data_IF_136933172565
#
_entry.id   IF_136933172565
#
_cell.length_a   1.000
_cell.length_b   1.000
_cell.length_c   1.000
_cell.angle_alpha   90.00
_cell.angle_beta   90.00
_cell.angle_gamma   90.00
#
_symmetry.space_group_name_H-M   'P 1'
#
loop_
_entity.id
_entity.type
_entity.pdbx_description
1 polymer ?
#
# COMPACT_ATOMS: atom_id res chain seq x y z
N UNK A 1 -36.21 -10.69 1.98
CA UNK A 1 -34.41 -10.66 2.61
C UNK A 1 -33.98 -11.75 1.08
N UNK A 2 -33.18 -10.91 0.81
CA UNK A 2 -32.56 -11.28 -0.78
C UNK A 2 -31.38 -11.92 0.31
N UNK A 3 -30.53 -13.01 0.03
CA UNK A 3 -29.01 -13.54 0.74
C UNK A 3 -27.95 -12.95 -0.26
N UNK A 4 -27.55 -11.96 -0.29
CA UNK A 4 -25.93 -11.29 -1.03
C UNK A 4 -25.00 -12.52 -0.98
N UNK A 5 -24.76 -13.42 -2.42
CA UNK A 5 -23.80 -14.17 -2.36
C UNK A 5 -22.45 -13.69 -2.02
N UNK A 6 -21.74 -13.22 -0.80
CA UNK A 6 -19.92 -13.60 -0.98
C UNK A 6 -19.05 -14.00 -1.99
N UNK A 7 -19.75 -13.38 -3.35
CA UNK A 7 -18.19 -13.83 -4.27
C UNK A 7 -17.00 -13.61 -3.89
N UNK A 8 -16.26 -14.66 -3.66
CA UNK A 8 -14.60 -14.73 -2.89
C UNK A 8 -14.06 -14.33 -4.39
N UNK A 9 -13.75 -13.23 -4.78
CA UNK A 9 -12.75 -12.57 -5.97
C UNK A 9 -11.26 -13.44 -5.50
N UNK A 10 -10.87 -14.85 -6.41
CA UNK A 10 -9.74 -15.51 -6.34
C UNK A 10 -9.16 -14.30 -6.56
N UNK A 11 -7.33 -14.29 -5.67
CA UNK A 11 -6.64 -13.40 -5.95
C UNK A 11 -5.86 -14.26 -7.35
N UNK A 12 -5.48 -12.57 -8.01
CA UNK A 12 -4.94 -12.61 -9.18
C UNK A 12 -3.33 -14.21 -8.92
N UNK A 13 -3.37 -14.73 -9.87
CA UNK A 13 -2.23 -15.93 -9.86
C UNK A 13 -1.06 -15.10 -9.98
N UNK A 14 -0.12 -15.66 -9.34
CA UNK A 14 1.49 -14.97 -9.33
C UNK A 14 2.21 -15.31 -10.88
N UNK A 15 2.81 -14.69 -11.54
CA UNK A 15 3.64 -15.17 -12.37
C UNK A 15 5.19 -15.80 -12.00
N UNK A 16 5.02 -17.16 -12.65
CA UNK A 16 6.58 -17.76 -12.15
C UNK A 16 7.78 -16.85 -11.95
N UNK A 17 7.57 -15.80 -13.08
CA UNK A 17 8.84 -15.18 -12.88
C UNK A 17 9.31 -14.47 -11.97
N UNK A 18 7.82 -13.54 -11.52
CA UNK A 18 7.80 -12.88 -10.48
C UNK A 18 8.30 -13.52 -9.03
N UNK A 19 7.70 -14.48 -9.20
CA UNK A 19 7.88 -15.60 -7.61
C UNK A 19 9.30 -15.85 -7.63
N UNK A 20 10.08 -15.89 -8.77
CA UNK A 20 11.71 -16.43 -9.19
C UNK A 20 12.36 -14.95 -8.54
N UNK A 21 11.21 -13.45 -8.85
CA UNK A 21 12.11 -12.26 -8.26
C UNK A 21 12.46 -12.14 -7.03
N UNK A 22 10.72 -12.21 -6.26
CA UNK A 22 10.78 -12.97 -4.69
C UNK A 22 11.59 -13.61 -4.22
N UNK A 23 11.68 -14.84 -4.76
CA UNK A 23 12.51 -15.77 -4.21
C UNK A 23 14.46 -15.33 -3.91
N UNK A 24 14.92 -14.10 -4.91
CA UNK A 24 16.15 -14.12 -5.09
C UNK A 24 16.28 -13.23 -4.03
N UNK A 25 14.89 -12.10 -4.40
CA UNK A 25 14.86 -11.03 -2.95
C UNK A 25 15.24 -11.20 -1.58
N UNK A 26 14.18 -12.23 -1.13
CA UNK A 26 14.19 -12.87 0.16
C UNK A 26 16.03 -13.47 0.36
N UNK A 27 16.51 -14.41 -0.75
CA UNK A 27 17.54 -14.66 -0.21
C UNK A 27 19.12 -13.60 0.15
N UNK A 28 19.00 -12.69 -1.04
CA UNK A 28 19.49 -11.21 -0.73
C UNK A 28 19.48 -10.85 0.91
N UNK A 29 18.19 -10.73 1.52
CA UNK A 29 17.85 -10.09 2.52
C UNK A 29 18.60 -10.79 4.06
N UNK A 30 18.70 -12.45 3.61
CA UNK A 30 18.73 -13.20 4.55
C UNK A 30 20.55 -13.16 4.43
N UNK A 31 21.05 -12.62 3.29
CA UNK A 31 22.79 -12.35 3.09
C UNK A 31 23.15 -11.34 3.65
N UNK A 32 22.12 -10.45 3.73
CA UNK A 32 22.23 -8.85 3.74
C UNK A 32 21.87 -8.49 5.24
N UNK A 33 21.45 -9.65 5.85
CA UNK A 33 21.16 -9.89 7.40
C UNK A 33 19.99 -9.22 8.09
N UNK A 34 19.38 -9.10 6.84
CA UNK A 34 17.72 -8.04 6.89
C UNK A 34 17.12 -8.60 7.91
N UNK A 35 16.84 -8.18 9.03
CA UNK A 35 16.09 -8.66 10.25
C UNK A 35 14.81 -9.03 10.27
N UNK A 36 14.05 -8.98 9.01
CA UNK A 36 12.43 -8.80 9.31
C UNK A 36 12.27 -9.86 8.05
N UNK A 37 13.29 -10.24 7.51
CA UNK A 37 13.18 -11.62 6.89
C UNK A 37 13.06 -12.87 7.66
N UNK A 38 13.93 -13.07 8.81
CA UNK A 38 14.11 -14.17 9.37
C UNK A 38 12.52 -14.52 10.27
N UNK A 39 11.84 -13.70 10.52
CA UNK A 39 10.50 -13.74 11.01
C UNK A 39 9.87 -14.40 9.80
N UNK A 40 9.72 -13.82 8.32
CA UNK A 40 9.01 -15.20 7.43
C UNK A 40 9.73 -16.03 7.06
N UNK A 41 10.89 -16.44 7.33
CA UNK A 41 11.68 -17.77 7.30
C UNK A 41 11.07 -18.76 8.66
N UNK A 42 10.94 -18.15 9.38
CA UNK A 42 10.56 -18.92 10.82
C UNK A 42 9.09 -19.38 10.83
N UNK A 43 8.23 -18.86 10.33
CA UNK A 43 6.62 -18.37 10.13
C UNK A 43 6.77 -19.73 8.80
N UNK A 44 7.28 -19.78 7.69
CA UNK A 44 6.77 -20.45 6.43
C UNK A 44 7.48 -21.55 6.48
N UNK A 45 8.62 -21.67 7.27
CA UNK A 45 10.06 -22.83 7.01
C UNK A 45 9.90 -23.89 8.28
N UNK A 46 8.99 -24.90 8.17
CA UNK A 46 8.91 -25.99 10.03
C UNK A 46 10.16 -26.35 10.51
N UNK A 47 11.60 -26.22 9.71
CA UNK A 47 12.76 -26.45 10.29
C UNK A 47 13.71 -25.51 11.16
N UNK A 48 13.03 -23.96 10.34
CA UNK A 48 13.52 -23.10 11.58
C UNK A 48 12.21 -22.17 12.55
N UNK A 49 11.34 -23.15 12.81
CA UNK A 49 9.92 -22.48 13.90
C UNK A 49 10.28 -22.45 14.89
N UNK A 50 11.42 -22.96 15.47
CA UNK A 50 11.74 -22.96 16.72
C UNK A 50 13.33 -22.24 17.13
N UNK A 51 13.64 -21.39 15.74
CA UNK A 51 15.15 -20.60 15.67
C UNK A 51 14.91 -19.33 16.26
N UNK A 52 16.11 -18.41 16.95
CA UNK A 52 16.06 -17.38 16.86
C UNK A 52 16.46 -16.65 15.81
N UNK A 53 15.74 -15.15 15.61
CA UNK A 53 16.06 -14.12 14.92
C UNK A 53 17.92 -13.90 13.80
N UNK A 54 18.71 -14.36 15.23
CA UNK A 54 19.71 -13.87 15.37
C UNK A 54 20.63 -15.62 14.23
N UNK A 55 19.97 -16.94 15.09
CA UNK A 55 20.34 -18.04 14.64
C UNK A 55 20.40 -18.42 12.93
N UNK A 56 18.55 -18.08 12.79
CA UNK A 56 18.02 -18.08 10.95
C UNK A 56 18.97 -17.67 9.75
N UNK A 57 19.22 -15.89 10.56
CA UNK A 57 20.27 -14.90 9.41
C UNK A 57 21.69 -15.76 9.24
N UNK A 58 22.41 -15.96 10.67
CA UNK A 58 23.50 -16.99 10.69
C UNK A 58 23.48 -18.29 10.41
N UNK A 59 22.18 -18.95 9.83
CA UNK A 59 22.52 -20.37 9.61
C UNK A 59 22.69 -20.30 7.90
N UNK A 60 22.98 -21.06 6.86
CA UNK A 60 23.10 -21.88 5.57
C UNK A 60 21.78 -21.66 5.15
N UNK A 61 21.70 -20.26 4.32
CA UNK A 61 20.43 -20.37 3.41
C UNK A 61 20.59 -19.87 2.16
N UNK A 62 19.78 -20.75 0.90
CA UNK A 62 20.04 -21.30 -0.08
C UNK A 62 18.89 -20.64 -0.98
N UNK A 63 18.93 -20.52 -2.53
CA UNK A 63 17.73 -20.26 -3.25
C UNK A 63 16.49 -21.51 -3.38
N UNK A 64 17.23 -21.98 -2.76
CA UNK A 64 16.33 -23.55 -3.14
C UNK A 64 15.01 -23.22 -1.81
N UNK A 65 15.94 -22.72 -0.67
CA UNK A 65 15.30 -22.84 0.75
C UNK A 65 13.53 -21.08 0.61
N UNK A 66 14.61 -20.33 -0.71
CA UNK A 66 14.01 -19.12 -0.45
C UNK A 66 12.66 -19.06 -1.53
N UNK A 67 12.66 -20.01 -2.38
CA UNK A 67 11.67 -20.89 -3.08
C UNK A 67 10.60 -22.10 -2.66
N UNK A 68 11.22 -22.69 -1.84
CA UNK A 68 10.43 -23.14 -0.86
C UNK A 68 9.54 -22.18 0.27
N UNK A 69 9.90 -21.34 0.36
CA UNK A 69 9.71 -20.45 1.42
C UNK A 69 8.73 -19.67 0.46
N UNK A 70 8.37 -18.75 -0.44
CA UNK A 70 7.48 -18.60 -1.30
C UNK A 70 6.79 -19.41 -1.98
N UNK A 71 7.11 -20.83 -1.99
CA UNK A 71 5.71 -21.80 -2.21
C UNK A 71 4.92 -21.90 -1.36
N UNK A 72 5.43 -22.16 0.13
CA UNK A 72 4.40 -22.52 1.27
C UNK A 72 3.72 -21.24 0.96
N UNK A 73 4.38 -19.66 1.13
CA UNK A 73 3.66 -18.41 1.24
C UNK A 73 2.39 -18.66 0.26
N UNK A 74 2.43 -19.33 -0.97
CA UNK A 74 1.16 -19.26 -1.92
C UNK A 74 0.65 -20.74 -1.95
N UNK A 75 1.00 -21.90 -0.65
CA UNK A 75 0.05 -22.65 -0.24
C UNK A 75 0.45 -23.96 -1.02
N UNK A 76 1.68 -23.81 -1.27
CA UNK A 76 2.31 -25.27 -2.18
C UNK A 76 3.45 -25.67 -1.03
N UNK A 77 3.41 -26.89 -1.43
CA UNK A 77 4.31 -27.91 0.07
C UNK A 77 5.81 -27.40 -0.70
N UNK A 78 5.82 -27.36 -2.01
CA UNK A 78 7.36 -27.37 -2.35
C UNK A 78 7.39 -26.15 -4.16
N UNK A 79 8.42 -26.03 -4.00
CA UNK A 79 9.17 -24.97 -5.31
C UNK A 79 8.13 -25.68 -7.12
N UNK A 80 8.63 -26.86 -7.04
CA UNK A 80 8.26 -28.21 -8.27
C UNK A 80 6.50 -28.09 -7.61
N UNK A 81 5.96 -28.01 -6.92
CA UNK A 81 4.62 -28.40 -6.52
C UNK A 81 3.58 -27.39 -7.31
N UNK A 82 4.33 -25.63 -6.83
CA UNK A 82 4.18 -24.51 -7.18
C UNK A 82 4.26 -24.40 -8.71
N UNK A 83 4.84 -24.34 -9.21
CA UNK A 83 5.41 -24.85 -11.15
C UNK A 83 4.51 -25.64 -11.27
N UNK A 84 4.34 -26.88 -10.98
CA UNK A 84 2.93 -27.54 -11.48
C UNK A 84 1.48 -27.35 -11.61
N UNK A 85 1.02 -26.74 -10.27
CA UNK A 85 0.08 -26.00 -9.88
C UNK A 85 -0.07 -24.94 -11.03
N UNK A 86 0.52 -23.66 -11.08
CA UNK A 86 1.01 -23.10 -12.62
C UNK A 86 0.12 -23.34 -13.86
N UNK A 87 1.32 -24.33 -14.21
CA UNK A 87 1.24 -24.97 -15.40
C UNK A 87 -0.24 -25.86 -15.83
N UNK A 88 -0.36 -26.53 -14.90
CA UNK A 88 -2.20 -26.97 -14.74
C UNK A 88 -3.24 -26.32 -14.65
N UNK A 89 -2.98 -25.28 -14.25
CA UNK A 89 -4.17 -24.07 -14.26
C UNK A 89 -3.63 -23.17 -15.64
N UNK A 90 -2.49 -23.35 -16.08
CA UNK A 90 -2.58 -22.76 -17.74
C UNK A 90 -3.47 -23.82 -18.89
N UNK A 91 -3.39 -24.93 -18.86
CA UNK A 91 -3.75 -25.94 -19.75
C UNK A 91 -5.70 -25.75 -19.73
N UNK A 92 -5.52 -25.61 -18.69
CA UNK A 92 -7.23 -25.02 -18.83
C UNK A 92 -7.93 -23.62 -18.81
N UNK A 93 -7.31 -22.90 -19.37
CA UNK A 93 -7.62 -21.73 -19.37
C UNK A 93 -7.13 -21.37 -21.18
N UNK A 94 -8.42 -21.36 -21.35
CA UNK A 94 -9.09 -21.40 -22.41
C UNK A 94 -8.38 -19.32 -23.53
N UNK A 95 -8.01 -19.65 -25.20
CA UNK A 95 -6.77 -18.97 -25.21
C UNK A 95 -8.03 -17.29 -25.35
N UNK A 96 -8.11 -16.90 -24.27
CA UNK A 96 -8.19 -15.37 -23.65
C UNK A 96 -6.91 -14.78 -23.34
N UNK A 97 -6.70 -14.20 -23.97
CA UNK A 97 -5.32 -13.14 -23.31
C UNK A 97 -5.42 -12.13 -22.43
N UNK A 98 -4.97 -12.81 -21.45
CA UNK A 98 -5.68 -12.02 -19.81
C UNK A 98 -4.54 -10.86 -19.74
N UNK A 99 -4.33 -9.33 -20.38
CA UNK A 99 -4.28 -8.72 -20.55
C UNK A 99 -4.33 -8.10 -18.95
N UNK A 100 -3.23 -7.75 -18.70
CA UNK A 100 -2.89 -7.25 -17.07
C UNK A 100 -3.99 -5.65 -16.88
N UNK A 101 -4.57 -5.59 -15.84
CA UNK A 101 -5.24 -4.42 -15.64
C UNK A 101 -4.56 -3.86 -14.48
N UNK A 102 -4.66 -2.62 -14.67
CA UNK A 102 -3.79 -1.69 -13.47
C UNK A 102 -5.81 -0.99 -12.70
N UNK A 103 -5.40 -1.60 -11.76
CA UNK A 103 -6.90 -1.53 -10.81
C UNK A 103 -7.09 -0.03 -10.05
N UNK A 104 -6.12 0.40 -9.79
CA UNK A 104 -4.75 1.40 -8.76
C UNK A 104 -4.40 2.01 -8.78
N UNK A 105 -4.39 3.60 -8.70
CA UNK A 105 -2.90 3.57 -8.17
C UNK A 105 -2.83 4.46 -6.93
N UNK A 106 -2.02 4.18 -5.87
CA UNK A 106 -1.68 4.62 -5.11
C UNK A 106 -0.49 5.23 -4.07
N UNK A 107 -0.74 6.64 -3.86
CA UNK A 107 0.04 7.36 -3.72
C UNK A 107 0.64 7.09 -2.30
N UNK A 108 2.00 7.50 -2.32
CA UNK A 108 2.75 7.10 -0.72
C UNK A 108 3.33 8.55 -0.23
N UNK A 109 2.79 9.19 0.65
CA UNK A 109 2.93 10.18 1.69
C UNK A 109 4.46 9.91 2.62
N UNK A 110 5.11 10.99 2.12
CA UNK A 110 6.95 10.18 3.60
C UNK A 110 6.12 11.63 4.56
N UNK A 111 6.22 10.94 6.07
CA UNK A 111 6.14 11.45 6.88
C UNK A 111 7.10 11.23 8.17
N UNK A 112 7.08 12.11 9.18
CA UNK A 112 7.96 11.93 10.36
C UNK A 112 7.43 10.72 11.13
N UNK A 113 6.25 10.44 11.38
CA UNK A 113 5.57 9.68 12.34
C UNK A 113 4.03 9.20 11.86
N UNK A 114 4.34 7.99 11.52
CA UNK A 114 3.14 7.40 11.31
C UNK A 114 1.95 7.45 12.17
N UNK A 115 2.34 7.23 13.02
CA UNK A 115 0.88 7.42 14.46
C UNK A 115 0.23 9.23 13.88
N UNK A 116 1.12 9.63 14.28
CA UNK A 116 0.51 11.63 14.43
C UNK A 116 -0.22 11.64 12.71
N UNK A 117 0.30 11.09 11.86
CA UNK A 117 -0.28 11.09 10.53
C UNK A 117 -1.45 10.27 10.38
N UNK A 118 -1.45 8.64 10.81
CA UNK A 118 -2.55 7.57 11.10
C UNK A 118 -3.63 9.06 11.75
N UNK A 119 -3.31 9.69 12.89
CA UNK A 119 -4.37 9.70 14.02
C UNK A 119 -5.04 11.35 13.09
N UNK A 120 -4.02 12.05 12.43
CA UNK A 120 -4.79 13.21 11.69
C UNK A 120 -5.48 12.13 10.14
N UNK A 121 -4.97 11.50 9.47
CA UNK A 121 -5.95 11.35 8.72
C UNK A 121 -7.42 10.65 8.86
N UNK A 122 -7.34 9.90 10.08
CA UNK A 122 -8.24 9.54 10.48
C UNK A 122 -9.45 10.43 10.82
N UNK A 123 -9.03 10.99 11.96
CA UNK A 123 -9.51 11.91 13.34
C UNK A 123 -10.21 13.38 12.22
N UNK A 124 -9.28 13.75 11.36
CA UNK A 124 -9.62 14.66 10.58
C UNK A 124 -10.72 14.88 8.91
N UNK A 125 -9.87 13.72 8.38
CA UNK A 125 -9.79 13.70 6.59
C UNK A 125 -10.73 12.00 6.76
N UNK A 126 -11.30 11.19 7.91
CA UNK A 126 -12.22 10.39 8.17
C UNK A 126 -11.90 9.09 7.43
N UNK A 127 -10.57 8.55 6.86
CA UNK A 127 -9.90 7.49 6.42
C UNK A 127 -10.02 6.84 7.56
N UNK A 128 -9.88 5.16 7.11
CA UNK A 128 -9.38 4.11 8.08
C UNK A 128 -8.20 3.48 8.18
N UNK A 129 -7.46 3.30 9.33
CA UNK A 129 -6.33 2.23 9.20
C UNK A 129 -6.52 1.32 8.82
N UNK A 130 -5.86 1.01 7.40
CA UNK A 130 -5.92 -0.39 6.84
C UNK A 130 -4.52 -1.51 7.31
N UNK A 131 -4.05 -1.13 7.64
CA UNK A 131 -2.33 -1.85 8.40
C UNK A 131 -1.65 -0.76 8.57
N UNK A 132 -0.74 -1.28 9.66
CA UNK A 132 0.53 -0.68 10.46
C UNK A 132 1.34 -1.26 9.94
N UNK A 133 2.41 -1.14 9.72
CA UNK A 133 4.31 -2.40 9.68
C UNK A 133 5.59 -1.92 10.44
N UNK A 134 5.71 -2.58 11.23
CA UNK A 134 7.16 -2.26 12.16
C UNK A 134 7.25 -2.27 13.54
N UNK A 135 8.27 -2.18 13.71
CA UNK A 135 8.56 -2.00 15.57
C UNK A 135 9.84 -1.25 16.31
N UNK A 136 9.36 0.31 15.93
CA UNK A 136 8.30 0.88 15.80
C UNK A 136 7.69 1.19 14.30
N UNK A 137 6.18 1.57 14.35
CA UNK A 137 6.01 1.42 12.78
C UNK A 137 6.63 2.05 11.85
N UNK A 138 6.82 1.91 10.55
CA UNK A 138 7.68 2.98 9.96
C UNK A 138 6.84 2.44 8.13
N UNK A 139 5.92 1.90 7.76
CA UNK A 139 4.98 2.00 7.16
C UNK A 139 3.52 1.78 7.61
N UNK A 140 2.83 2.39 6.93
CA UNK A 140 1.37 2.29 6.81
C UNK A 140 0.69 2.75 5.64
N UNK A 141 -1.11 1.69 5.96
CA UNK A 141 -1.75 2.07 4.57
C UNK A 141 -2.97 2.39 5.24
N UNK A 142 -3.38 3.52 4.76
CA UNK A 142 -4.92 3.98 5.24
C UNK A 142 -5.93 4.37 4.20
N UNK A 143 -7.12 4.19 4.21
CA UNK A 143 -7.89 3.99 2.80
C UNK A 143 -9.29 5.05 3.68
N UNK A 144 -10.48 5.40 2.88
CA UNK A 144 -11.23 6.31 2.35
C UNK A 144 -12.18 5.94 1.23
N UNK A 145 -13.31 5.33 1.44
CA UNK A 145 -13.71 4.82 -0.08
C UNK A 145 -13.19 4.05 -1.04
N UNK A 146 -13.01 4.53 -2.18
CA UNK A 146 -12.14 3.44 -3.03
C UNK A 146 -10.66 4.31 -3.03
N UNK A 147 -10.37 5.96 -2.09
CA UNK A 147 -8.74 5.95 -2.10
C UNK A 147 -8.30 5.11 -0.97
N UNK A 148 -6.92 4.94 -1.44
CA UNK A 148 -5.93 4.48 -0.61
C UNK A 148 -4.58 5.48 -0.54
N UNK A 149 -3.66 5.82 0.28
CA UNK A 149 -2.82 6.64 0.86
C UNK A 149 -1.67 5.30 1.64
N UNK A 150 -0.43 5.22 0.84
CA UNK A 150 0.90 5.08 1.33
C UNK A 150 1.24 5.45 2.45
N UNK A 151 1.66 5.33 3.62
CA UNK A 151 2.45 6.39 4.43
C UNK A 151 3.94 5.69 4.69
N UNK A 152 5.02 6.40 4.64
CA UNK A 152 6.22 5.78 4.85
C UNK A 152 6.95 6.51 5.49
N UNK A 153 7.50 6.41 6.69
CA UNK A 153 8.02 7.11 7.71
C UNK A 153 9.64 7.57 6.90
N UNK A 154 9.96 8.74 6.75
CA UNK A 154 11.29 8.83 6.80
C UNK A 154 12.15 10.28 7.61
N UNK A 155 13.78 10.11 8.23
CA UNK A 155 14.47 10.89 9.04
C UNK A 155 14.11 12.56 8.75
N UNK A 156 13.75 12.39 6.81
CA UNK A 156 14.65 14.20 6.63
C UNK A 156 13.56 14.45 5.64
N UNK A 157 12.91 15.46 5.67
CA UNK A 157 11.75 15.07 4.44
C UNK A 157 12.72 15.58 3.06
N UNK A 158 11.14 15.07 2.30
CA UNK A 158 12.17 14.77 0.74
C UNK A 158 12.02 15.46 -0.15
N UNK A 159 10.99 16.52 0.28
CA UNK A 159 10.79 17.97 -0.59
C UNK A 159 10.96 19.00 0.06
N UNK A 160 12.21 20.16 0.11
CA UNK A 160 11.80 21.47 0.53
C UNK A 160 10.56 21.73 1.08
N UNK A 161 10.47 21.95 2.24
CA UNK A 161 9.16 22.36 2.45
C UNK A 161 8.04 23.84 1.67
N UNK A 162 9.65 24.92 1.82
CA UNK A 162 8.96 25.97 1.02
C UNK A 162 9.08 26.20 -0.37
N UNK A 163 9.92 24.76 -0.94
CA UNK A 163 10.03 24.81 -2.19
C UNK A 163 8.87 24.03 -3.05
N UNK A 164 8.24 23.11 -1.38
CA UNK A 164 7.03 22.47 -2.05
C UNK A 164 5.58 23.69 -2.08
N UNK A 165 5.85 24.58 -1.04
CA UNK A 165 4.64 25.40 -0.79
C UNK A 165 4.11 26.43 -2.23
N UNK A 166 5.63 27.08 -2.21
CA UNK A 166 5.82 27.86 -3.42
C UNK A 166 5.57 27.28 -4.46
N UNK A 167 6.03 26.23 -5.10
CA UNK A 167 5.26 25.47 -6.24
C UNK A 167 3.97 24.92 -6.16
N UNK A 168 3.28 24.72 -4.84
CA UNK A 168 2.29 24.27 -4.79
C UNK A 168 2.05 22.21 -5.03
N UNK A 169 3.25 21.92 -4.66
CA UNK A 169 3.36 20.78 -5.24
C UNK A 169 2.75 19.13 -4.41
N UNK A 170 1.98 19.28 -5.28
CA UNK A 170 1.12 17.76 -4.75
C UNK A 170 1.60 16.41 -4.14
N UNK A 171 0.91 16.14 -3.10
CA UNK A 171 1.57 14.56 -2.88
C UNK A 171 0.51 13.53 -3.19
N UNK A 172 -0.61 13.71 -3.29
CA UNK A 172 -1.88 13.46 -3.64
C UNK A 172 -2.94 14.19 -4.24
N UNK A 173 -3.68 13.80 -5.55
CA UNK A 173 -5.09 14.23 -5.65
C UNK A 173 -6.43 13.49 -5.41
N UNK A 174 -7.59 13.87 -4.89
CA UNK A 174 -8.31 12.52 -5.00
C UNK A 174 -9.64 13.59 -5.02
N UNK A 175 -10.26 12.79 -6.22
CA UNK A 175 -11.40 13.47 -7.03
C UNK A 175 -13.16 12.97 -6.23
N UNK A 176 -14.09 13.84 -6.14
CA UNK A 176 -15.44 13.73 -5.59
C UNK A 176 -16.62 13.41 -7.65
N UNK A 177 -17.51 12.87 -7.37
CA UNK A 177 -18.25 12.67 -8.64
C UNK A 177 -19.02 14.12 -8.68
N UNK A 178 -19.20 14.94 -7.88
CA UNK A 178 -20.57 15.64 -8.01
C UNK A 178 -20.08 17.26 -7.53
N UNK A 179 -20.71 18.44 -8.06
CA UNK A 179 -20.27 19.58 -7.41
C UNK A 179 -20.66 19.70 -5.77
N UNK A 180 -21.75 19.17 -5.18
CA UNK A 180 -22.46 19.06 -3.92
C UNK A 180 -21.37 17.89 -3.20
N UNK A 181 -20.80 16.73 -3.44
CA UNK A 181 -19.75 15.90 -2.81
C UNK A 181 -18.76 17.05 -2.56
N UNK A 182 -17.98 17.68 -3.36
CA UNK A 182 -17.14 18.72 -3.02
C UNK A 182 -16.93 19.76 -2.19
N UNK A 183 -18.09 20.46 -1.74
CA UNK A 183 -19.02 21.54 -1.08
C UNK A 183 -19.30 20.55 0.33
N UNK A 184 -19.99 19.39 0.32
CA UNK A 184 -19.53 18.57 1.66
C UNK A 184 -18.81 18.03 2.48
N UNK A 185 -17.60 17.70 1.63
CA UNK A 185 -16.50 17.22 1.50
C UNK A 185 -15.60 18.37 2.80
N UNK A 186 -15.64 19.76 1.68
CA UNK A 186 -14.97 20.58 2.34
C UNK A 186 -15.64 21.30 3.96
N UNK A 187 -16.78 20.90 4.01
CA UNK A 187 -17.81 21.59 5.36
C UNK A 187 -17.22 20.40 6.18
N UNK A 188 -17.42 19.19 6.09
CA UNK A 188 -16.69 18.16 6.80
C UNK A 188 -15.86 18.42 7.13
N UNK A 189 -14.30 18.80 6.46
CA UNK A 189 -13.17 18.86 6.84
C UNK A 189 -12.96 20.46 7.79
N UNK A 190 -13.51 21.27 7.57
CA UNK A 190 -13.84 22.77 8.13
C UNK A 190 -14.38 22.13 9.58
N UNK A 191 -15.35 21.40 9.71
CA UNK A 191 -15.90 20.88 10.61
C UNK A 191 -14.97 20.09 11.73
N UNK A 192 -14.25 19.18 10.96
CA UNK A 192 -13.06 18.76 11.83
C UNK A 192 -12.14 19.48 12.60
N UNK A 193 -12.14 20.94 12.11
CA UNK A 193 -10.79 21.59 12.28
C UNK A 193 -9.40 21.31 11.41
N UNK A 194 -9.97 20.74 10.51
CA UNK A 194 -8.56 21.33 8.93
C UNK A 194 -8.06 22.60 8.77
N UNK A 195 -6.62 22.47 8.43
CA UNK A 195 -6.08 23.93 8.38
C UNK A 195 -6.04 23.57 6.76
N UNK A 196 -6.62 24.14 6.29
CA UNK A 196 -6.48 24.71 4.60
C UNK A 196 -4.99 25.05 4.06
N UNK A 197 -4.80 24.73 3.60
CA UNK A 197 -3.52 25.30 2.54
C UNK A 197 -4.07 26.28 1.68
N UNK A 198 -5.29 25.34 1.02
CA UNK A 198 -6.12 26.92 0.41
C UNK A 198 -7.97 26.02 0.35
N UNK A 199 -8.60 27.24 0.62
CA UNK A 199 -10.00 27.08 0.78
C UNK A 199 -10.46 26.46 -0.36
N UNK A 200 -12.12 26.21 -0.26
CA UNK A 200 -12.73 26.19 -1.60
C UNK A 200 -13.09 26.99 -2.39
N UNK A 201 -12.45 26.91 -3.92
CA UNK A 201 -12.26 27.80 -4.84
C UNK A 201 -13.09 26.75 -5.85
N UNK A 202 -13.65 27.95 -6.98
CA UNK A 202 -13.93 27.47 -8.47
C UNK A 202 -12.70 28.37 -9.40
N UNK A 203 -11.96 26.69 -10.36
CA UNK A 203 -10.77 26.94 -11.07
C UNK A 203 -11.61 27.57 -12.37
N UNK A 204 -10.45 28.30 -13.49
CA UNK A 204 -11.29 28.69 -14.65
C UNK A 204 -11.54 27.68 -15.22
N UNK A 205 -10.99 26.16 -15.09
CA UNK A 205 -10.97 25.22 -16.24
C UNK A 205 -12.62 23.98 -15.96
N UNK A 206 -13.37 25.12 -15.03
CA UNK A 206 -14.69 24.79 -14.82
C UNK A 206 -14.36 23.14 -13.85
N UNK A 207 -13.94 23.29 -12.78
CA UNK A 207 -13.57 22.42 -11.05
C UNK A 207 -13.78 23.45 -10.32
N UNK A 208 -14.02 22.29 -9.04
CA UNK A 208 -13.67 23.24 -7.66
C UNK A 208 -12.97 22.15 -6.61
N UNK A 209 -11.92 22.80 -6.25
CA UNK A 209 -11.11 22.30 -5.53
C UNK A 209 -10.09 22.91 -4.02
N UNK A 210 -10.19 22.09 -3.01
CA UNK A 210 -9.26 22.66 -2.09
C UNK A 210 -8.07 22.17 -1.39
N UNK A 211 -7.20 22.35 -0.81
CA UNK A 211 -6.19 21.88 -0.66
C UNK A 211 -5.69 21.94 0.83
N UNK A 212 -5.54 20.47 1.35
CA UNK A 212 -5.61 20.17 2.74
C UNK A 212 -3.81 19.95 2.71
N UNK A 213 -3.31 20.72 3.71
CA UNK A 213 -1.80 20.19 4.55
C UNK A 213 -2.09 19.81 5.69
N UNK A 214 -1.27 18.22 5.55
CA UNK A 214 -0.80 17.53 6.76
C UNK A 214 0.16 17.94 7.86
N UNK A 215 0.50 17.41 8.63
CA UNK A 215 1.77 17.56 9.69
C UNK A 215 3.01 17.60 9.38
N UNK A 216 2.60 16.68 8.35
CA UNK A 216 4.66 16.45 7.59
C UNK A 216 4.47 17.49 6.43
N UNK A 217 3.67 18.42 6.38
CA UNK A 217 3.54 19.64 4.72
C UNK A 217 3.05 19.08 3.54
N UNK A 218 3.02 17.92 3.60
CA UNK A 218 1.92 17.04 2.56
C UNK A 218 0.54 17.74 1.69
N UNK A 219 0.79 18.32 0.61
CA UNK A 219 -0.51 18.98 -0.01
C UNK A 219 -1.28 17.78 -0.63
N UNK A 220 -2.54 17.92 -0.10
CA UNK A 220 -3.67 16.75 -0.36
C UNK A 220 -4.73 17.77 -1.41
N UNK A 221 -4.80 17.44 -2.48
CA UNK A 221 -5.97 18.51 -3.09
C UNK A 221 -7.21 17.36 -2.89
N UNK A 222 -8.15 17.60 -2.99
CA UNK A 222 -9.11 17.02 -2.92
C UNK A 222 -10.10 18.25 -4.49
N UNK A 223 -10.71 17.88 -5.43
CA UNK A 223 -11.18 18.19 -6.48
C UNK A 223 -12.84 17.67 -6.93
N UNK A 224 -13.59 18.42 -7.65
CA UNK A 224 -14.44 17.61 -8.24
C UNK A 224 -15.38 18.87 -9.17
N UNK A 225 -16.70 18.39 -9.89
CA UNK A 225 -17.07 19.70 -10.78
C UNK A 225 -17.59 20.86 -10.39
N UNK A 226 -17.55 21.75 -11.20
CA UNK A 226 -18.39 23.39 -10.29
C UNK A 226 -19.38 22.91 -10.45
N UNK A 227 -20.09 22.27 -11.45
CA UNK A 227 -21.53 22.23 -11.60
C UNK A 227 -21.91 20.94 -11.70
#
# INVERSE_FOLDING_TARGET
MPTYATSTVAAPMPNLENLRKQAKLILRWHRDRYYPVAAQIRSALPRFSRMTDPDILGHSFRLSDAQELVARQHGFESWQALKTGLSTMSDHADTTSTVAIITAAEPQLFVADIKVSCDFLTGKLGFTVVFTYGEPPFYAQVARDAARLNLKCVDQPVIDPALRDREELLSAAFTVATAEEIKQLFLEFQTAGVIFFQTLRREPWGARNFIVKDPDGNLLLFAGPAE
#
